data_IF_225351287881
#
_entry.id   IF_225351287881
#
_cell.length_a   1.000
_cell.length_b   1.000
_cell.length_c   1.000
_cell.angle_alpha   90.00
_cell.angle_beta   90.00
_cell.angle_gamma   90.00
#
_symmetry.space_group_name_H-M   'P 1'
#
loop_
_entity.id
_entity.type
_entity.pdbx_description
1 polymer ?
#
# COMPACT_ATOMS: atom_id res chain seq x y z
N UNK A 1 51.75 14.08 -42.44
CA UNK A 1 50.05 14.79 -41.80
C UNK A 1 50.00 13.38 -41.09
N UNK A 2 49.99 13.93 -39.71
CA UNK A 2 49.68 13.00 -38.56
C UNK A 2 47.98 13.21 -38.04
N UNK A 3 46.65 12.56 -37.98
CA UNK A 3 45.65 12.66 -37.56
C UNK A 3 45.83 12.34 -36.36
N UNK A 4 45.39 12.80 -35.19
CA UNK A 4 44.61 12.48 -34.06
C UNK A 4 43.53 12.51 -33.89
N UNK A 5 43.24 11.34 -33.52
CA UNK A 5 41.73 10.85 -33.51
C UNK A 5 41.50 11.21 -31.39
N UNK A 6 40.52 11.67 -31.47
CA UNK A 6 39.89 12.06 -29.97
C UNK A 6 38.51 11.22 -29.88
N UNK A 7 39.40 10.70 -28.95
CA UNK A 7 37.90 10.04 -28.44
C UNK A 7 36.79 10.80 -27.40
N UNK A 8 35.73 10.81 -27.47
CA UNK A 8 34.94 11.62 -27.02
C UNK A 8 34.25 10.21 -25.90
N UNK A 9 34.88 10.41 -24.55
CA UNK A 9 33.98 9.96 -23.86
C UNK A 9 32.43 10.40 -23.14
N UNK A 10 31.44 9.34 -23.94
CA UNK A 10 30.19 9.90 -23.66
C UNK A 10 30.18 8.82 -21.79
N UNK A 11 29.70 9.80 -21.25
CA UNK A 11 29.09 9.30 -19.89
C UNK A 11 28.29 9.60 -19.57
N UNK A 12 27.32 8.01 -19.34
CA UNK A 12 26.37 8.05 -18.89
C UNK A 12 26.07 8.14 -17.63
N UNK A 13 24.99 9.26 -17.72
CA UNK A 13 24.77 9.04 -16.29
C UNK A 13 23.74 8.26 -15.92
N UNK A 14 23.63 7.28 -15.06
CA UNK A 14 22.34 6.50 -14.42
C UNK A 14 21.61 7.26 -13.63
N UNK A 15 20.39 7.78 -14.19
CA UNK A 15 19.61 8.27 -13.31
C UNK A 15 19.15 7.03 -11.83
N UNK A 16 19.84 6.93 -10.56
CA UNK A 16 19.52 6.51 -9.95
C UNK A 16 17.38 7.23 -9.32
N UNK A 17 16.88 6.03 -9.70
CA UNK A 17 15.16 6.46 -9.40
C UNK A 17 15.46 5.94 -7.96
N UNK A 18 15.80 7.09 -7.13
CA UNK A 18 15.56 6.86 -5.44
C UNK A 18 14.18 6.19 -4.82
N UNK A 19 13.96 4.55 -4.95
CA UNK A 19 13.20 4.57 -3.65
C UNK A 19 12.42 5.26 -2.36
N UNK A 20 11.31 6.30 -3.11
CA UNK A 20 10.84 6.77 -1.63
C UNK A 20 10.99 6.12 -0.82
N UNK A 21 11.55 6.48 0.53
CA UNK A 21 11.79 6.23 2.00
C UNK A 21 10.48 6.99 2.65
N UNK A 22 10.08 6.24 3.74
CA UNK A 22 9.08 6.94 4.42
C UNK A 22 9.98 8.25 5.58
N UNK A 23 9.41 9.28 5.20
CA UNK A 23 9.97 10.40 6.63
C UNK A 23 9.24 10.23 7.79
N UNK A 24 10.37 9.46 8.85
CA UNK A 24 10.01 9.34 9.84
C UNK A 24 10.09 9.97 11.11
N UNK A 25 9.77 10.35 11.91
CA UNK A 25 9.65 11.19 13.07
C UNK A 25 11.05 10.33 13.87
N UNK A 26 12.65 11.01 14.04
CA UNK A 26 13.51 10.07 14.53
C UNK A 26 13.25 9.88 16.00
N UNK A 27 12.96 10.57 16.73
CA UNK A 27 12.60 9.94 17.73
C UNK A 27 11.12 9.94 18.86
N UNK A 28 10.66 9.69 17.44
CA UNK A 28 9.41 8.59 17.85
C UNK A 28 9.22 7.46 17.36
N UNK A 29 9.09 6.40 18.53
CA UNK A 29 8.82 5.07 18.51
C UNK A 29 7.75 4.83 17.31
N UNK A 30 8.29 3.62 16.56
CA UNK A 30 6.97 2.88 15.33
C UNK A 30 6.11 2.35 16.83
N UNK A 31 5.04 2.81 16.02
CA UNK A 31 3.56 1.99 16.55
C UNK A 31 2.93 0.79 15.54
N UNK A 32 4.17 0.99 14.45
CA UNK A 32 3.55 -0.35 14.40
C UNK A 32 5.14 -1.10 13.52
N UNK A 33 5.83 -1.53 14.24
CA UNK A 33 6.65 -2.35 13.74
C UNK A 33 6.83 -3.56 13.03
N UNK A 34 8.26 -3.87 12.60
CA UNK A 34 8.73 -4.97 11.55
C UNK A 34 7.69 -6.33 12.71
N UNK A 35 8.96 -6.29 13.92
CA UNK A 35 8.22 -7.39 14.67
C UNK A 35 6.08 -7.65 15.13
N UNK A 36 5.30 -6.33 14.61
CA UNK A 36 3.49 -6.82 14.45
C UNK A 36 3.54 -7.82 13.56
N UNK A 37 4.15 -8.20 12.26
CA UNK A 37 3.68 -8.27 11.55
C UNK A 37 4.66 -9.94 11.31
N UNK A 38 3.78 -10.72 10.14
CA UNK A 38 4.42 -12.04 9.85
C UNK A 38 3.74 -12.43 8.39
N UNK A 39 4.32 -13.22 8.12
CA UNK A 39 3.94 -13.55 6.43
C UNK A 39 3.19 -14.49 6.52
N UNK A 40 1.62 -14.58 6.24
CA UNK A 40 0.66 -15.30 6.44
C UNK A 40 0.67 -16.65 5.33
N UNK A 41 1.36 -16.84 4.05
CA UNK A 41 1.30 -17.83 3.32
C UNK A 41 2.71 -18.05 2.89
N UNK A 42 3.53 -19.02 2.37
CA UNK A 42 4.44 -19.40 1.52
C UNK A 42 5.06 -18.50 0.61
N UNK A 43 4.47 -17.87 -0.23
CA UNK A 43 4.98 -17.18 -1.00
C UNK A 43 4.70 -15.52 -0.50
N UNK A 44 4.37 -15.38 1.14
CA UNK A 44 4.88 -13.69 1.58
C UNK A 44 3.87 -12.77 0.92
N UNK A 45 2.91 -13.30 0.08
CA UNK A 45 1.86 -12.26 -0.45
C UNK A 45 0.86 -12.07 0.38
N UNK A 46 0.60 -12.70 1.45
CA UNK A 46 -0.10 -12.36 2.47
C UNK A 46 0.56 -12.04 4.02
N UNK A 47 0.38 -11.07 4.36
CA UNK A 47 0.83 -10.44 5.95
C UNK A 47 -0.53 -10.87 7.49
N UNK A 48 0.08 -11.33 8.07
CA UNK A 48 -0.66 -11.49 9.06
C UNK A 48 -0.62 -10.32 10.20
N UNK A 49 -1.03 -9.62 10.33
CA UNK A 49 -0.89 -8.71 12.08
C UNK A 49 -1.20 -9.49 12.64
N UNK A 50 -0.30 -9.95 13.80
CA UNK A 50 -0.37 -10.42 15.17
C UNK A 50 -1.07 -9.55 16.19
N UNK A 51 -1.22 -8.61 16.13
CA UNK A 51 -1.99 -7.60 17.08
C UNK A 51 -3.64 -7.95 16.69
N UNK A 52 -4.34 -7.82 15.98
CA UNK A 52 -5.35 -8.18 15.47
C UNK A 52 -6.05 -9.60 15.06
N UNK A 53 -4.82 -10.31 14.72
CA UNK A 53 -5.45 -11.10 14.14
C UNK A 53 -6.06 -11.31 12.62
N UNK A 54 -5.45 -10.17 11.33
CA UNK A 54 -6.05 -9.97 10.65
C UNK A 54 -5.36 -10.07 9.66
N UNK A 55 -5.88 -11.05 8.64
CA UNK A 55 -4.89 -11.26 7.69
C UNK A 55 -4.96 -10.39 6.49
N UNK A 56 -3.89 -9.61 5.79
CA UNK A 56 -3.89 -8.56 4.47
C UNK A 56 -3.08 -8.77 3.38
N UNK A 57 -3.97 -8.67 2.29
CA UNK A 57 -3.20 -8.41 1.08
C UNK A 57 -1.65 -8.06 1.14
N UNK A 58 -0.37 -7.91 0.73
CA UNK A 58 0.39 -7.63 0.56
C UNK A 58 0.69 -6.16 -0.37
N UNK A 59 0.09 -6.66 -1.28
CA UNK A 59 -0.19 -5.67 -2.84
C UNK A 59 -1.52 -5.18 -2.66
N UNK A 60 -1.48 -3.77 -3.03
CA UNK A 60 -2.95 -3.73 -3.92
C UNK A 60 -3.33 -4.14 -4.50
N UNK A 61 -4.65 -4.07 -4.97
CA UNK A 61 -5.39 -4.58 -5.84
C UNK A 61 -4.88 -4.63 -7.48
N UNK A 62 -4.41 -5.45 -7.96
CA UNK A 62 -4.02 -5.47 -9.54
C UNK A 62 -2.09 -5.79 -9.41
N UNK A 63 -2.09 -5.44 -8.30
CA UNK A 63 -0.47 -5.89 -8.23
C UNK A 63 -0.45 -7.22 -7.09
N UNK A 64 1.15 -7.88 -7.97
CA UNK A 64 1.34 -9.58 -7.58
C UNK A 64 2.48 -9.01 -6.88
N UNK A 65 2.73 -9.78 -5.73
CA UNK A 65 4.10 -9.78 -4.99
C UNK A 65 4.99 -11.15 -5.58
N UNK A 66 5.98 -10.60 -6.13
CA UNK A 66 7.08 -11.52 -6.43
C UNK A 66 8.66 -12.10 -5.77
N UNK A 67 8.25 -11.75 -4.44
CA UNK A 67 9.08 -12.38 -3.62
C UNK A 67 9.72 -11.29 -2.94
N UNK A 68 10.37 -9.91 -3.52
CA UNK A 68 10.59 -8.48 -3.35
C UNK A 68 9.71 -7.74 -2.92
N UNK A 69 9.17 -7.23 -4.17
CA UNK A 69 7.81 -6.15 -4.07
C UNK A 69 6.97 -6.40 -5.13
N UNK A 70 5.92 -5.35 -4.46
CA UNK A 70 4.95 -5.37 -5.33
C UNK A 70 5.13 -5.11 -6.98
N UNK A 71 4.98 -6.24 -8.21
CA UNK A 71 4.69 -5.68 -9.91
C UNK A 71 3.56 -5.52 -10.17
N UNK A 72 3.67 -5.00 -11.25
CA UNK A 72 2.23 -4.70 -12.20
C UNK A 72 1.65 -3.65 -11.84
N UNK A 73 0.33 -3.43 -12.25
CA UNK A 73 -0.24 -1.89 -12.16
C UNK A 73 -1.37 -2.14 -11.11
N UNK A 74 -1.42 -0.98 -10.37
CA UNK A 74 -2.24 -1.15 -9.37
C UNK A 74 -3.58 -0.62 -10.11
N UNK A 75 -4.85 -1.90 -9.56
CA UNK A 75 -6.13 -0.96 -10.04
C UNK A 75 -6.91 -0.28 -8.90
N UNK A 76 -7.10 0.67 -9.70
CA UNK A 76 -8.74 2.01 -9.13
C UNK A 76 -9.45 1.50 -9.58
N UNK A 77 -10.38 1.35 -8.60
CA UNK A 77 -11.96 0.80 -8.81
C UNK A 77 -13.06 1.98 -7.88
N UNK A 78 -14.49 2.18 -8.67
CA UNK A 78 -15.26 2.71 -7.35
C UNK A 78 -15.97 1.85 -6.62
N UNK A 79 -16.48 2.43 -5.88
CA UNK A 79 -16.40 1.64 -4.27
C UNK A 79 -17.43 0.35 -4.88
N UNK A 80 -18.59 0.54 -5.61
CA UNK A 80 -19.51 -0.64 -5.99
C UNK A 80 -18.59 -2.12 -6.42
N UNK A 81 -17.62 -1.45 -7.22
CA UNK A 81 -16.52 -2.73 -7.98
C UNK A 81 -16.05 -2.87 -6.98
N UNK A 82 -14.93 -2.18 -6.41
CA UNK A 82 -14.45 -2.05 -4.93
C UNK A 82 -14.84 -3.79 -4.29
N UNK A 83 -16.31 -3.30 -4.02
CA UNK A 83 -17.02 -3.63 -3.43
C UNK A 83 -17.04 -5.54 -3.28
N UNK A 84 -17.50 -5.59 -4.64
CA UNK A 84 -17.60 -6.79 -5.24
C UNK A 84 -16.37 -7.49 -5.46
N UNK A 85 -15.47 -7.19 -6.09
CA UNK A 85 -14.45 -7.56 -6.42
C UNK A 85 -13.35 -8.14 -5.18
N UNK A 86 -13.48 -7.17 -4.11
CA UNK A 86 -13.13 -7.29 -2.48
C UNK A 86 -13.23 -8.85 -2.46
N UNK A 87 -14.50 -8.74 -2.34
CA UNK A 87 -15.74 -9.82 -1.81
C UNK A 87 -15.27 -11.67 -2.64
N UNK A 88 -14.03 -11.88 -2.58
CA UNK A 88 -13.72 -13.01 -2.86
C UNK A 88 -13.34 -14.02 -1.88
N UNK A 89 -13.66 -15.20 -1.90
CA UNK A 89 -13.20 -16.70 -1.05
C UNK A 89 -12.74 -16.38 0.59
N UNK A 90 -13.31 -15.35 0.96
CA UNK A 90 -12.84 -15.01 2.59
C UNK A 90 -12.55 -13.56 2.53
N UNK A 91 -12.28 -12.89 1.40
CA UNK A 91 -11.25 -11.38 1.62
C UNK A 91 -12.34 -10.41 1.38
N UNK A 92 -12.31 -9.04 1.91
CA UNK A 92 -13.40 -7.85 1.61
C UNK A 92 -12.40 -6.81 1.70
N UNK A 93 -13.23 -5.61 1.53
CA UNK A 93 -12.64 -4.58 2.37
C UNK A 93 -12.74 -4.48 3.79
N UNK A 94 -11.53 -3.84 4.18
CA UNK A 94 -11.30 -3.56 5.40
C UNK A 94 -12.31 -2.33 6.37
N UNK A 95 -12.52 -2.38 7.23
CA UNK A 95 -13.51 -1.45 7.48
C UNK A 95 -12.28 -0.19 8.00
N UNK A 96 -12.76 1.11 8.30
CA UNK A 96 -12.10 2.42 8.51
C UNK A 96 -11.10 2.19 9.41
N UNK A 97 -11.16 1.97 10.73
CA UNK A 97 -10.55 1.36 12.04
C UNK A 97 -9.50 -0.22 11.63
N UNK A 98 -10.00 -0.82 10.96
CA UNK A 98 -8.81 -1.62 10.51
C UNK A 98 -7.83 -0.95 9.84
N UNK A 99 -8.05 -0.30 8.71
CA UNK A 99 -7.14 -0.12 7.88
C UNK A 99 -6.32 1.28 8.32
N UNK A 100 -6.84 2.14 9.26
CA UNK A 100 -6.04 3.04 10.02
C UNK A 100 -5.57 1.74 11.14
N UNK A 101 -4.92 0.93 11.63
CA UNK A 101 -4.78 -0.15 12.56
C UNK A 101 -3.31 -0.23 11.12
N UNK A 102 -3.34 -0.38 10.18
CA UNK A 102 -2.10 -0.14 9.22
C UNK A 102 -1.31 0.96 9.92
N UNK A 103 -1.86 1.68 9.94
CA UNK A 103 -1.05 3.16 9.24
C UNK A 103 0.09 3.61 10.58
N UNK A 104 0.90 4.23 10.13
CA UNK A 104 2.30 4.00 11.25
C UNK A 104 2.40 5.87 11.30
N UNK A 105 1.53 5.93 12.33
CA UNK A 105 1.59 7.82 12.99
C UNK A 105 2.56 8.36 13.20
N UNK A 106 3.96 7.93 13.37
CA UNK A 106 4.93 8.25 13.41
C UNK A 106 5.86 8.27 11.61
N UNK A 107 5.80 8.10 10.68
CA UNK A 107 5.88 8.06 8.74
C UNK A 107 4.91 8.90 8.47
N UNK A 108 5.17 9.92 7.32
CA UNK A 108 4.70 9.51 6.03
C UNK A 108 5.08 9.72 5.15
N UNK A 109 4.32 9.28 4.04
CA UNK A 109 5.29 9.19 2.25
C UNK A 109 5.79 7.69 2.07
N UNK A 110 5.43 6.36 2.74
CA UNK A 110 3.86 6.18 3.02
C UNK A 110 4.24 6.24 4.97
N UNK A 111 2.56 6.10 5.07
CA UNK A 111 2.66 6.43 6.62
C UNK A 111 1.63 4.88 7.20
N UNK A 112 2.84 3.65 6.18
CA UNK A 112 2.57 2.01 5.96
C UNK A 112 3.91 1.64 6.52
N UNK A 113 4.03 0.36 7.15
CA UNK A 113 5.38 -0.50 7.78
C UNK A 113 5.46 -0.41 6.19
N UNK A 114 6.99 -0.38 5.91
CA UNK A 114 7.79 -0.11 4.50
C UNK A 114 8.08 -2.15 4.14
N UNK A 115 8.68 -3.15 5.01
CA UNK A 115 8.66 -4.18 5.04
C UNK A 115 8.18 -5.22 4.87
N UNK A 116 6.44 -4.53 5.46
CA UNK A 116 5.36 -5.35 5.19
C UNK A 116 4.41 -5.07 4.05
N UNK A 117 4.30 -3.71 4.07
CA UNK A 117 3.47 -2.79 2.98
C UNK A 117 4.04 -1.66 2.05
N UNK A 118 5.42 -1.79 1.78
CA UNK A 118 6.18 -0.71 1.30
C UNK A 118 5.71 -0.33 -0.22
N UNK A 119 5.97 -1.55 -0.85
CA UNK A 119 6.01 -1.71 -2.36
C UNK A 119 4.34 -1.29 -2.85
N UNK A 120 4.32 0.01 -3.46
CA UNK A 120 2.81 0.74 -4.18
C UNK A 120 2.76 1.84 -4.76
N UNK A 121 1.89 1.99 -5.23
CA UNK A 121 1.29 3.32 -5.11
C UNK A 121 0.69 4.02 -3.35
N UNK A 122 0.67 5.11 -3.31
CA UNK A 122 0.20 5.60 -2.18
C UNK A 122 -0.88 6.35 -2.72
N UNK A 123 -1.84 6.54 -1.60
CA UNK A 123 -3.45 7.10 -1.84
C UNK A 123 -3.62 6.87 -1.30
N UNK A 124 -5.38 7.35 -1.54
CA UNK A 124 -6.49 7.11 -0.97
C UNK A 124 -7.08 5.33 -1.48
N UNK A 125 -7.67 5.01 -0.70
CA UNK A 125 -8.11 3.13 -0.36
C UNK A 125 -9.26 3.26 -0.06
N UNK A 126 -10.10 2.16 -0.41
CA UNK A 126 -11.72 2.04 -0.12
C UNK A 126 -11.73 1.14 1.42
N UNK A 127 -12.85 2.08 2.32
CA UNK A 127 -12.73 0.80 3.35
C UNK A 127 -14.48 0.43 2.97
N UNK A 128 -14.97 -0.93 3.73
CA UNK A 128 -16.26 -1.06 3.90
C UNK A 128 -17.10 -0.04 4.39
N UNK A 129 -16.69 1.13 5.14
CA UNK A 129 -16.89 1.64 6.44
C UNK A 129 -18.23 2.84 5.49
N UNK A 130 -19.26 2.94 5.74
CA UNK A 130 -20.22 3.74 5.39
C UNK A 130 -20.80 4.73 6.22
N UNK A 131 -21.27 6.16 5.98
CA UNK A 131 -21.30 6.95 6.47
C UNK A 131 -22.56 7.30 6.67
N UNK A 132 -23.49 6.65 5.76
CA UNK A 132 -25.02 6.60 5.78
C UNK A 132 -24.75 8.07 4.57
N UNK A 133 -24.32 8.07 3.98
CA UNK A 133 -24.23 8.84 2.60
C UNK A 133 -24.54 8.03 1.50
N UNK A 134 -25.71 8.53 0.91
CA UNK A 134 -26.18 7.35 -0.44
C UNK A 134 -24.55 7.59 -0.95
N UNK A 135 -23.90 8.65 -1.29
CA UNK A 135 -23.01 8.86 -2.68
C UNK A 135 -21.56 8.56 -2.04
N UNK A 136 -21.60 8.82 -1.02
CA UNK A 136 -19.84 8.74 -0.28
C UNK A 136 -19.88 7.61 0.61
N UNK A 137 -18.39 7.20 0.96
CA UNK A 137 -17.87 5.77 1.71
C UNK A 137 -16.29 6.63 2.33
N UNK A 138 -15.99 5.78 3.46
CA UNK A 138 -14.84 6.51 4.09
C UNK A 138 -13.49 5.76 3.46
N UNK A 139 -12.30 6.66 3.20
CA UNK A 139 -11.61 6.31 3.00
C UNK A 139 -10.11 6.40 3.74
N UNK A 140 -9.22 5.89 3.34
CA UNK A 140 -8.06 6.18 4.36
C UNK A 140 -6.40 6.41 3.39
N UNK A 141 -5.68 7.21 3.19
CA UNK A 141 -5.03 7.77 2.67
C UNK A 141 -3.58 7.23 3.18
N UNK A 142 -2.74 5.83 2.51
CA UNK A 142 -2.11 5.25 3.29
C UNK A 142 -0.68 5.73 2.83
N UNK A 143 -0.48 6.92 2.30
CA UNK A 143 0.97 7.82 2.59
C UNK A 143 0.81 8.79 3.93
N UNK A 144 -0.43 9.07 4.11
CA UNK A 144 -0.37 10.17 4.88
C UNK A 144 -1.34 9.96 6.64
N UNK A 145 -1.89 8.40 6.17
CA UNK A 145 -2.78 8.63 7.38
C UNK A 145 -4.04 9.61 7.74
N UNK A 146 -4.13 9.84 6.59
CA UNK A 146 -5.54 11.08 6.31
C UNK A 146 -6.93 10.11 6.53
N UNK A 147 -7.61 10.57 6.65
CA UNK A 147 -9.50 9.92 6.70
C UNK A 147 -10.24 10.93 5.70
N UNK A 148 -11.14 10.53 4.81
CA UNK A 148 -11.71 11.25 4.48
C UNK A 148 -13.43 10.54 3.71
N UNK A 149 -14.45 11.08 3.51
CA UNK A 149 -15.42 11.08 3.20
C UNK A 149 -15.58 11.02 1.45
N UNK A 150 -15.52 9.98 0.75
CA UNK A 150 -15.32 10.72 -0.88
C UNK A 150 -16.33 9.84 -1.41
N UNK A 151 -16.82 10.27 -2.97
CA UNK A 151 -17.81 10.27 -4.10
C UNK A 151 -17.68 8.51 -4.38
N UNK A 152 -18.56 7.46 -3.88
CA UNK A 152 -18.36 6.33 -4.63
C UNK A 152 -17.93 5.90 -5.63
N UNK A 153 -18.29 6.96 -6.54
CA UNK A 153 -17.94 6.81 -8.03
C UNK A 153 -16.35 7.19 -8.49
N UNK A 154 -15.39 7.20 -7.49
CA UNK A 154 -14.31 7.67 -7.63
C UNK A 154 -13.41 6.49 -8.01
N UNK A 155 -12.67 6.37 -8.95
CA UNK A 155 -11.77 5.07 -8.63
C UNK A 155 -10.32 5.26 -7.87
N UNK A 156 -10.61 4.45 -6.97
CA UNK A 156 -8.91 4.78 -5.65
C UNK A 156 -8.96 3.21 -5.35
N UNK A 157 -7.78 2.69 -4.49
CA UNK A 157 -7.33 1.54 -4.50
C UNK A 157 -7.95 0.76 -3.63
N UNK A 158 -8.03 -0.48 -3.69
CA UNK A 158 -8.14 -1.53 -2.82
C UNK A 158 -6.97 -2.49 -2.06
N UNK A 159 -6.72 -2.23 -1.06
CA UNK A 159 -6.54 -3.51 0.17
C UNK A 159 -7.37 -4.15 0.53
N UNK A 160 -7.32 -5.64 0.30
CA UNK A 160 -8.46 -6.23 0.64
C UNK A 160 -7.61 -7.29 2.08
N UNK A 161 -8.59 -7.36 3.01
CA UNK A 161 -8.55 -8.29 4.49
C UNK A 161 -9.28 -9.32 4.57
N UNK A 162 -8.56 -10.08 5.64
CA UNK A 162 -9.36 -11.23 5.91
C UNK A 162 -9.25 -11.30 7.03
N UNK A 163 -10.10 -12.33 8.10
CA UNK A 163 -10.39 -13.30 9.36
C UNK A 163 -8.84 -13.82 9.46
N UNK A 164 -8.43 -14.50 10.64
CA UNK A 164 -7.83 -15.84 10.21
C UNK A 164 -8.78 -16.68 10.40
N UNK A 165 -8.98 -17.76 9.54
CA UNK A 165 -10.40 -19.13 9.59
C UNK A 165 -9.24 -20.19 10.53
#
# INVERSE_FOLDING_TARGET
MKFTASLICVSASLLLVGASQAACFPDSPLTRPDSRYEAANASGSEVKDKETGLVWQRCVQGMQWNGTTCTGAATAQDWVVATKTAADAKWRLPTQAELEGLSEKSCSDPALNQTWFGAGPYGWVWTSTDMGSPDGAVVVHSGSSLIANLIKKIPLFVRRVRNVS
#
